data_IF_002186125549
#
_entry.id   IF_002186125549
#
_cell.length_a   1.000
_cell.length_b   1.000
_cell.length_c   1.000
_cell.angle_alpha   90.00
_cell.angle_beta   90.00
_cell.angle_gamma   90.00
#
_symmetry.space_group_name_H-M   'P 1'
#
loop_
_entity.id
_entity.type
_entity.pdbx_description
1 polymer ?
#
# COMPACT_ATOMS: atom_id res chain seq x y z
N UNK A 1 -12.64 14.25 -28.89
CA UNK A 1 -11.80 13.04 -27.78
C UNK A 1 -12.73 12.71 -27.12
N UNK A 2 -12.27 11.33 -26.61
CA UNK A 2 -13.07 10.30 -26.26
C UNK A 2 -12.89 10.02 -24.63
N UNK A 3 -14.13 9.93 -24.08
CA UNK A 3 -13.82 9.76 -22.44
C UNK A 3 -14.62 8.56 -22.28
N UNK A 4 -14.18 7.85 -21.20
CA UNK A 4 -14.58 6.40 -20.98
C UNK A 4 -15.33 7.34 -19.46
N UNK A 5 -16.44 6.24 -19.20
CA UNK A 5 -17.21 6.54 -18.31
C UNK A 5 -16.49 6.51 -17.06
N UNK A 6 -16.51 6.64 -15.56
CA UNK A 6 -16.61 6.62 -14.35
C UNK A 6 -15.86 5.62 -13.91
N UNK A 7 -14.75 4.98 -13.37
CA UNK A 7 -14.22 3.62 -13.38
C UNK A 7 -13.88 3.06 -14.60
N UNK A 8 -13.89 3.63 -15.73
CA UNK A 8 -13.50 3.15 -17.14
C UNK A 8 -11.95 3.59 -17.51
N UNK A 9 -11.36 2.99 -18.57
CA UNK A 9 -9.95 3.40 -18.70
C UNK A 9 -9.80 2.93 -20.17
N UNK A 10 -9.04 3.67 -21.06
CA UNK A 10 -8.57 3.15 -21.88
C UNK A 10 -7.07 2.13 -21.53
N UNK A 11 -6.21 1.28 -22.69
CA UNK A 11 -5.40 0.24 -22.28
C UNK A 11 -4.13 1.07 -21.69
N UNK A 12 -3.85 2.56 -21.75
CA UNK A 12 -2.75 3.03 -21.26
C UNK A 12 -3.03 3.93 -19.78
N UNK A 13 -4.17 2.88 -19.23
CA UNK A 13 -4.69 3.61 -18.17
C UNK A 13 -5.24 5.11 -17.48
N UNK A 14 -5.79 5.97 -19.24
CA UNK A 14 -5.97 6.90 -19.13
C UNK A 14 -7.28 7.03 -19.19
N UNK A 15 -8.17 8.32 -18.39
CA UNK A 15 -9.67 7.87 -18.80
C UNK A 15 -10.32 8.46 -20.66
N UNK A 16 -9.45 9.37 -20.70
CA UNK A 16 -9.92 10.10 -21.86
C UNK A 16 -8.35 10.01 -23.47
N UNK A 17 -8.67 10.54 -24.18
CA UNK A 17 -7.44 10.62 -25.49
C UNK A 17 -8.40 11.25 -26.74
N UNK A 18 -7.42 12.10 -27.45
CA UNK A 18 -8.01 12.29 -28.74
C UNK A 18 -8.17 10.91 -29.88
N UNK A 19 -9.45 11.21 -30.13
CA UNK A 19 -9.85 10.40 -31.23
C UNK A 19 -10.69 10.83 -32.29
N UNK A 20 -10.70 10.30 -33.23
CA UNK A 20 -12.06 10.55 -34.38
C UNK A 20 -13.05 9.96 -34.55
N UNK A 21 -14.17 9.88 -35.03
CA UNK A 21 -15.50 9.09 -35.00
C UNK A 21 -15.61 9.19 -36.94
N UNK A 22 -15.48 7.98 -37.32
CA UNK A 22 -15.32 7.55 -38.58
C UNK A 22 -16.45 6.50 -38.60
N UNK A 23 -17.83 6.69 -39.47
CA UNK A 23 -18.69 5.69 -39.49
C UNK A 23 -18.91 4.82 -38.71
N UNK A 24 -18.96 5.76 -36.90
CA UNK A 24 -19.57 5.28 -35.90
C UNK A 24 -18.35 4.30 -35.32
N UNK A 25 -17.54 4.09 -35.69
CA UNK A 25 -16.11 4.09 -34.67
C UNK A 25 -15.39 4.95 -34.47
N UNK A 26 -14.87 4.84 -33.22
CA UNK A 26 -13.46 5.70 -32.92
C UNK A 26 -12.54 5.31 -33.03
N UNK A 27 -11.91 5.85 -33.85
CA UNK A 27 -10.17 5.70 -34.32
C UNK A 27 -9.55 6.60 -33.57
N UNK A 28 -7.93 6.24 -33.24
CA UNK A 28 -6.49 7.59 -33.27
C UNK A 28 -6.51 8.01 -34.00
N UNK A 29 -6.14 9.26 -33.87
CA UNK A 29 -5.43 10.06 -34.23
C UNK A 29 -4.29 9.65 -35.58
N UNK A 30 -3.41 9.49 -34.71
CA UNK A 30 -1.98 8.80 -34.62
C UNK A 30 -2.37 7.36 -35.28
N UNK A 31 -1.93 7.01 -36.24
CA UNK A 31 -1.36 5.56 -37.83
C UNK A 31 -0.87 4.57 -36.43
N UNK A 32 -1.28 4.51 -35.28
CA UNK A 32 -0.91 3.51 -34.20
C UNK A 32 -1.98 2.75 -34.39
N UNK A 33 -3.12 1.25 -33.85
CA UNK A 33 -3.74 0.84 -34.35
C UNK A 33 -3.65 0.36 -32.96
N UNK A 34 -4.18 1.39 -31.60
CA UNK A 34 -4.39 1.59 -30.33
C UNK A 34 -5.79 1.49 -30.05
N UNK A 35 -6.76 0.17 -29.88
CA UNK A 35 -7.95 0.10 -29.93
C UNK A 35 -8.51 0.70 -28.65
N UNK A 36 -9.00 1.99 -29.18
CA UNK A 36 -9.75 2.99 -28.04
C UNK A 36 -10.95 2.72 -27.73
N UNK A 37 -10.91 1.22 -26.73
CA UNK A 37 -11.58 0.86 -26.18
C UNK A 37 -11.71 1.06 -24.99
N UNK A 38 -12.94 2.12 -24.03
CA UNK A 38 -12.81 1.66 -22.58
C UNK A 38 -12.95 -0.21 -22.41
N UNK A 39 -12.53 -0.42 -20.92
CA UNK A 39 -12.46 -1.52 -19.87
C UNK A 39 -12.63 -0.99 -18.69
N UNK A 40 -13.49 -1.80 -17.76
CA UNK A 40 -13.44 -1.22 -16.12
C UNK A 40 -11.88 -1.52 -15.47
N UNK A 41 -11.79 -0.70 -15.23
CA UNK A 41 -10.41 -0.19 -14.39
C UNK A 41 -10.03 -1.67 -13.37
N UNK A 42 -10.56 -1.99 -12.69
CA UNK A 42 -10.45 -2.89 -12.06
C UNK A 42 -10.85 -4.01 -11.77
N UNK A 43 -10.41 -5.29 -12.29
CA UNK A 43 -11.22 -6.56 -12.95
C UNK A 43 -11.38 -7.04 -11.37
N UNK A 44 -10.78 -6.68 -9.85
CA UNK A 44 -10.76 -7.04 -8.16
C UNK A 44 -11.01 -5.48 -7.88
N UNK A 45 -11.93 -5.56 -6.99
CA UNK A 45 -12.12 -3.98 -6.13
C UNK A 45 -11.14 -3.79 -5.50
N UNK A 46 -10.92 -2.61 -5.79
CA UNK A 46 -9.80 -2.22 -4.42
C UNK A 46 -10.63 -2.30 -2.92
N UNK A 47 -9.83 -2.89 -1.50
CA UNK A 47 -10.23 -2.76 -0.75
C UNK A 47 -10.12 -1.54 0.03
N UNK A 48 -10.95 -1.91 1.26
CA UNK A 48 -10.46 -0.23 2.44
C UNK A 48 -10.73 0.72 1.89
N UNK A 49 -12.06 0.85 1.20
CA UNK A 49 -11.68 2.41 0.64
C UNK A 49 -11.13 2.49 -0.36
N UNK A 50 -9.95 2.00 -1.08
CA UNK A 50 -9.32 2.57 -1.90
C UNK A 50 -9.64 2.76 -3.37
N UNK A 51 -9.19 3.71 -4.21
CA UNK A 51 -10.12 3.49 -5.44
C UNK A 51 -9.00 3.22 -6.68
N UNK A 52 -10.11 2.60 -7.59
CA UNK A 52 -9.59 2.85 -8.89
C UNK A 52 -8.53 3.51 -9.71
N UNK A 53 -7.82 3.85 -10.22
CA UNK A 53 -7.14 4.97 -11.29
C UNK A 53 -6.78 4.16 -12.32
N UNK A 54 -6.52 2.92 -12.94
CA UNK A 54 -6.32 2.76 -14.28
C UNK A 54 -6.67 1.49 -14.13
N UNK A 55 -6.22 0.73 -15.24
CA UNK A 55 -6.43 -0.95 -15.07
C UNK A 55 -5.42 -1.68 -14.31
N UNK A 56 -6.69 -2.50 -13.36
CA UNK A 56 -6.24 -3.19 -12.25
C UNK A 56 -5.08 -1.95 -11.27
N UNK A 57 -5.37 -1.08 -11.45
CA UNK A 57 -4.38 0.06 -10.62
C UNK A 57 -5.06 0.44 -9.79
N UNK A 58 -4.78 0.20 -8.14
CA UNK A 58 -5.67 1.24 -6.92
C UNK A 58 -4.73 2.38 -6.62
N UNK A 59 -5.38 3.37 -6.26
CA UNK A 59 -4.93 3.72 -5.31
C UNK A 59 -5.95 4.02 -4.00
N UNK A 60 -4.92 3.34 -3.01
CA UNK A 60 -5.37 3.02 -1.43
C UNK A 60 -5.37 4.36 -1.01
N UNK A 61 -6.06 4.04 0.41
CA UNK A 61 -6.15 5.23 1.44
C UNK A 61 -4.90 5.55 1.96
N UNK A 62 -4.32 5.74 2.80
CA UNK A 62 -3.09 6.33 3.70
C UNK A 62 -2.80 5.53 4.76
N UNK A 63 -3.52 4.18 5.15
CA UNK A 63 -3.56 3.57 6.39
C UNK A 63 -3.55 1.84 5.36
N UNK A 64 -3.50 1.72 4.29
CA UNK A 64 -3.49 0.69 3.78
C UNK A 64 -2.76 0.30 2.29
N UNK A 65 -2.22 -0.44 1.70
CA UNK A 65 -1.35 -0.91 0.76
C UNK A 65 -1.22 -2.32 -0.01
N UNK A 66 -0.60 -2.54 -0.83
CA UNK A 66 -0.79 -3.74 -1.63
C UNK A 66 -1.22 -3.26 -3.33
N UNK A 67 -2.31 -4.28 -3.92
CA UNK A 67 -2.31 -4.19 -5.37
C UNK A 67 -3.99 -3.73 -5.32
N UNK A 68 -4.51 -4.34 -3.93
CA UNK A 68 -5.88 -4.19 -4.27
C UNK A 68 -6.52 -3.27 -3.24
N UNK A 69 -5.09 -2.82 -2.08
CA UNK A 69 -5.03 -2.46 -0.64
C UNK A 69 -5.43 -3.42 0.41
N UNK A 70 -5.42 -4.52 0.15
CA UNK A 70 -5.15 -5.38 0.61
C UNK A 70 -4.67 -5.36 2.59
N UNK A 71 -3.65 -4.76 1.99
CA UNK A 71 -2.51 -4.81 3.30
C UNK A 71 -2.55 -3.72 4.47
N UNK A 72 -3.03 -3.81 5.45
CA UNK A 72 -2.99 -2.98 6.46
C UNK A 72 -1.70 -2.09 7.01
N UNK A 73 -1.51 -0.83 6.80
CA UNK A 73 0.00 -0.27 7.00
C UNK A 73 -0.38 -0.07 8.64
N UNK A 74 0.94 -0.46 8.87
CA UNK A 74 1.68 -0.26 10.59
C UNK A 74 1.61 1.21 10.80
N UNK A 75 0.67 1.38 11.87
CA UNK A 75 0.82 3.23 12.71
C UNK A 75 2.85 3.23 12.60
N UNK A 76 2.81 4.89 12.42
CA UNK A 76 4.76 5.19 12.97
C UNK A 76 4.24 5.40 14.56
N UNK A 77 4.80 4.73 15.43
CA UNK A 77 5.18 4.59 16.64
C UNK A 77 6.13 5.62 17.08
N UNK A 78 5.45 6.38 18.33
CA UNK A 78 6.59 7.03 19.30
C UNK A 78 6.82 5.98 20.62
N UNK A 79 8.63 5.47 20.36
CA UNK A 79 9.54 5.21 21.58
C UNK A 79 9.95 5.18 22.12
N UNK A 80 9.77 5.28 23.79
CA UNK A 80 10.33 5.64 24.86
C UNK A 80 11.83 5.03 25.01
N UNK A 81 12.81 5.60 25.35
CA UNK A 81 13.95 4.80 25.82
C UNK A 81 14.12 4.04 24.46
N UNK A 82 13.99 4.39 23.23
CA UNK A 82 14.57 3.93 22.15
C UNK A 82 14.50 4.96 21.01
N UNK A 83 15.01 4.09 19.95
CA UNK A 83 14.54 4.82 18.65
C UNK A 83 13.83 3.51 17.46
N UNK A 84 12.59 4.01 17.24
CA UNK A 84 12.09 3.39 16.09
C UNK A 84 12.35 4.19 14.95
N UNK A 85 13.10 3.06 13.78
CA UNK A 85 13.16 3.33 12.36
C UNK A 85 12.61 2.32 11.53
N UNK A 86 11.44 2.95 10.87
CA UNK A 86 10.57 2.70 9.72
C UNK A 86 11.38 2.26 8.54
N UNK A 87 11.49 1.05 8.21
CA UNK A 87 12.32 0.92 7.02
C UNK A 87 11.56 1.13 5.21
N UNK A 88 10.14 0.54 5.43
CA UNK A 88 8.85 0.74 4.74
C UNK A 88 7.41 0.36 5.66
N UNK A 89 6.40 0.06 4.91
CA UNK A 89 5.07 -0.32 5.28
C UNK A 89 4.82 -1.27 6.15
N UNK A 90 5.68 -2.38 5.84
CA UNK A 90 5.74 -3.76 6.43
C UNK A 90 6.98 -4.09 6.93
N UNK A 91 8.03 -3.12 7.27
CA UNK A 91 9.55 -3.71 8.19
C UNK A 91 10.14 -2.29 8.75
N UNK A 92 10.20 -2.39 10.20
CA UNK A 92 10.77 -1.74 10.80
C UNK A 92 11.87 -2.12 11.81
N UNK A 93 12.76 -1.38 12.47
CA UNK A 93 13.85 -1.77 13.70
C UNK A 93 13.33 -1.13 15.01
N UNK A 94 13.45 -1.43 16.04
CA UNK A 94 13.45 -0.89 17.19
C UNK A 94 14.71 -0.89 17.97
N UNK A 95 15.63 0.33 18.11
CA UNK A 95 16.74 -0.21 19.09
C UNK A 95 16.55 0.61 20.41
N UNK A 96 16.67 -0.26 21.20
CA UNK A 96 16.89 -0.11 22.84
C UNK A 96 18.17 1.52 22.76
N UNK A 97 17.87 2.50 23.42
CA UNK A 97 18.64 3.52 24.12
C UNK A 97 19.77 2.71 25.09
N UNK A 98 20.99 3.26 25.27
CA UNK A 98 22.20 2.52 26.31
C UNK A 98 21.37 2.40 27.87
N UNK A 99 21.02 1.17 28.41
CA UNK A 99 21.06 1.08 29.26
C UNK A 99 19.18 0.31 29.56
N UNK A 100 18.73 -0.20 28.30
CA UNK A 100 17.50 -0.46 28.04
C UNK A 100 17.77 -1.42 26.83
N UNK A 101 16.69 -2.64 27.59
CA UNK A 101 16.97 -4.12 26.66
C UNK A 101 15.26 -4.17 26.58
N UNK A 102 15.23 -5.15 25.03
CA UNK A 102 13.74 -5.51 24.97
C UNK A 102 13.80 -6.61 25.49
N UNK A 103 12.41 -6.88 25.60
CA UNK A 103 11.77 -8.20 26.23
C UNK A 103 12.69 -9.53 25.69
N UNK A 104 12.72 -9.69 24.95
CA UNK A 104 13.28 -10.72 24.44
C UNK A 104 14.75 -10.35 24.81
N UNK A 105 15.39 -9.66 25.50
CA UNK A 105 16.96 -9.42 26.05
C UNK A 105 18.01 -8.66 24.76
N UNK A 106 17.56 -8.35 23.55
CA UNK A 106 18.24 -8.19 22.44
C UNK A 106 18.08 -6.07 22.67
N UNK A 107 19.14 -5.45 22.11
CA UNK A 107 19.48 -4.21 22.03
C UNK A 107 18.38 -3.71 20.60
N UNK A 108 18.58 -4.37 19.97
CA UNK A 108 17.69 -4.37 18.74
C UNK A 108 16.66 -5.42 18.47
N UNK A 109 15.68 -4.91 17.87
CA UNK A 109 14.67 -6.35 17.38
C UNK A 109 14.18 -5.54 16.33
N UNK A 110 14.26 -6.92 15.33
CA UNK A 110 13.32 -6.27 13.84
C UNK A 110 11.90 -6.42 14.01
N UNK A 111 11.45 -5.75 13.43
CA UNK A 111 9.66 -5.87 12.89
C UNK A 111 8.89 -5.82 11.70
N UNK A 112 7.94 -6.80 11.75
CA UNK A 112 7.19 -7.29 10.51
C UNK A 112 5.63 -6.45 11.13
N UNK A 113 5.48 -5.57 10.23
CA UNK A 113 3.72 -5.72 9.64
C UNK A 113 2.83 -6.39 9.51
N UNK A 114 2.30 -6.84 10.92
CA UNK A 114 1.43 -8.09 10.53
C UNK A 114 -0.60 -7.19 10.24
N UNK A 115 -0.99 -7.02 9.38
CA UNK A 115 -2.33 -6.61 9.40
C UNK A 115 -2.87 -5.53 10.33
N UNK A 116 -1.99 -4.58 10.40
CA UNK A 116 -1.37 -3.17 10.71
C UNK A 116 -1.06 -3.81 12.18
N UNK A 117 -0.25 -4.22 12.75
CA UNK A 117 0.19 -4.35 14.11
C UNK A 117 1.84 -4.80 13.55
N UNK A 118 2.87 -4.09 14.06
CA UNK A 118 4.07 -4.50 14.43
C UNK A 118 4.43 -5.52 15.09
N UNK A 119 5.41 -6.50 14.92
CA UNK A 119 5.49 -8.06 15.71
C UNK A 119 7.00 -8.19 15.11
N UNK A 120 7.48 -8.87 16.21
CA UNK A 120 8.97 -9.05 16.21
C UNK A 120 9.11 -10.05 15.12
N UNK A 121 9.88 -9.99 14.47
CA UNK A 121 10.86 -10.65 13.33
C UNK A 121 10.78 -11.68 14.38
N UNK A 122 10.75 -12.89 13.45
CA UNK A 122 10.95 -14.70 14.76
C UNK A 122 10.67 -14.70 15.68
N UNK A 123 9.94 -14.04 16.31
CA UNK A 123 9.55 -14.56 17.43
C UNK A 123 8.13 -15.01 17.51
N UNK A 124 7.55 -16.54 16.89
CA UNK A 124 6.43 -16.97 17.70
C UNK A 124 6.16 -17.48 18.75
N UNK A 125 5.17 -17.08 19.32
CA UNK A 125 4.63 -17.27 20.61
C UNK A 125 4.97 -15.90 21.40
N UNK A 126 4.94 -14.98 21.15
CA UNK A 126 4.77 -13.65 22.64
C UNK A 126 3.85 -12.66 21.99
N UNK A 127 3.03 -12.84 23.05
CA UNK A 127 1.80 -11.96 22.91
C UNK A 127 2.61 -10.01 22.89
N UNK A 128 1.83 -9.59 21.81
CA UNK A 128 1.87 -8.35 21.39
C UNK A 128 2.61 -7.16 22.46
N UNK A 129 3.70 -6.67 21.77
CA UNK A 129 4.77 -5.95 22.36
C UNK A 129 4.41 -3.96 22.31
N UNK A 130 3.15 -3.80 21.47
CA UNK A 130 2.59 -3.03 21.88
C UNK A 130 2.06 -2.28 23.59
N UNK A 131 2.11 -2.76 24.05
CA UNK A 131 1.77 -3.06 25.57
C UNK A 131 2.02 -3.33 26.63
N UNK A 132 3.42 -2.93 27.21
CA UNK A 132 3.68 -2.57 28.40
C UNK A 132 5.10 -2.00 28.95
N UNK A 133 5.16 -0.66 29.17
CA UNK A 133 6.82 -0.16 29.91
C UNK A 133 7.88 -0.95 30.00
N UNK A 134 8.77 -0.45 28.98
CA UNK A 134 10.29 -0.88 29.23
C UNK A 134 10.89 -0.58 30.94
N UNK A 135 10.51 -2.12 31.21
CA UNK A 135 11.39 -1.95 33.02
C UNK A 135 12.73 -1.82 32.69
N UNK A 136 13.49 -0.84 33.82
CA UNK A 136 14.67 -0.76 34.02
C UNK A 136 14.89 -1.87 34.87
N UNK A 137 15.89 -3.15 34.42
CA UNK A 137 16.70 -4.10 35.31
C UNK A 137 18.01 -3.90 34.96
#
# INVERSE_FOLDING_TARGET
MLKCAEGKFLHDDVSDAPAICLNGTWVSDDDSPVALVCREGCAMPCLHGGVCVGIDMCRCTPEYYGEHCEYAKCPTVEVLNGVFDEHNDSSATLTCNEGFIAISGDEAVELVCVEGKWTPSGIENSSSLLGSNLTNG
#
